data_IF_403551457859
#
_entry.id   IF_403551457859
#
_cell.length_a   1.000
_cell.length_b   1.000
_cell.length_c   1.000
_cell.angle_alpha   90.00
_cell.angle_beta   90.00
_cell.angle_gamma   90.00
#
_symmetry.space_group_name_H-M   'P 1'
#
loop_
_entity.id
_entity.type
_entity.pdbx_description
1 polymer ?
#
# COMPACT_ATOMS: atom_id res chain seq x y z
N UNK A 1 15.52 4.68 39.16
CA UNK A 1 15.64 5.99 38.11
C UNK A 1 15.83 4.95 36.34
N UNK A 2 15.00 5.13 35.82
CA UNK A 2 15.12 4.84 34.44
C UNK A 2 14.92 5.78 33.47
N UNK A 3 16.03 6.16 32.96
CA UNK A 3 16.52 7.15 32.31
C UNK A 3 15.36 6.99 30.93
N UNK A 4 14.20 7.44 30.81
CA UNK A 4 13.56 7.94 29.64
C UNK A 4 14.43 8.63 28.50
N UNK A 5 15.17 7.96 27.51
CA UNK A 5 16.08 8.50 26.71
C UNK A 5 15.04 9.22 25.64
N UNK A 6 14.74 10.40 25.90
CA UNK A 6 13.86 10.88 24.94
C UNK A 6 14.59 11.21 23.32
N UNK A 7 14.10 9.88 22.94
CA UNK A 7 14.61 10.08 21.45
C UNK A 7 14.34 11.21 20.75
N UNK A 8 16.06 11.34 20.26
CA UNK A 8 15.79 12.62 19.66
C UNK A 8 15.14 12.83 17.86
N UNK A 9 14.75 13.77 17.55
CA UNK A 9 13.89 13.92 16.40
C UNK A 9 13.71 13.26 15.00
N UNK A 10 15.49 13.29 15.17
CA UNK A 10 16.16 12.70 14.29
C UNK A 10 15.97 11.18 14.06
N UNK A 11 16.09 10.75 15.69
CA UNK A 11 16.27 9.24 15.88
C UNK A 11 14.44 8.70 15.38
N UNK A 12 13.71 9.35 15.93
CA UNK A 12 12.65 9.33 15.55
C UNK A 12 12.31 9.15 14.24
N UNK A 13 12.43 9.53 13.01
CA UNK A 13 12.53 10.03 11.95
C UNK A 13 12.93 8.43 11.53
N UNK A 14 14.93 8.45 11.66
CA UNK A 14 15.31 6.99 11.32
C UNK A 14 14.57 5.90 11.79
N UNK A 15 14.30 5.95 12.58
CA UNK A 15 13.50 4.69 13.07
C UNK A 15 11.57 4.58 12.28
N UNK A 16 11.35 5.54 12.34
CA UNK A 16 10.51 5.38 11.04
C UNK A 16 10.78 5.02 9.68
N UNK A 17 11.41 5.26 9.23
CA UNK A 17 11.82 4.98 7.90
C UNK A 17 12.30 3.70 8.10
N UNK A 18 12.59 3.09 9.09
CA UNK A 18 13.28 1.31 9.27
C UNK A 18 11.85 0.78 9.32
N UNK A 19 10.88 0.99 9.92
CA UNK A 19 9.68 0.62 10.07
C UNK A 19 9.00 0.98 8.10
N UNK A 20 9.11 1.93 7.96
CA UNK A 20 8.54 1.51 6.33
C UNK A 20 8.81 0.89 5.44
N UNK A 21 10.37 0.53 5.68
CA UNK A 21 10.57 -0.84 5.26
C UNK A 21 10.40 -1.77 5.15
N UNK A 22 10.02 -2.21 6.20
CA UNK A 22 9.66 -3.54 6.93
C UNK A 22 8.04 -3.50 6.17
N UNK A 23 7.04 -2.43 6.11
CA UNK A 23 5.57 -2.32 5.63
C UNK A 23 5.59 -2.44 4.01
N UNK A 24 6.50 -1.74 3.42
CA UNK A 24 6.69 -1.36 1.81
C UNK A 24 7.55 -1.91 1.18
N UNK A 25 8.64 -2.42 1.82
CA UNK A 25 9.14 -3.23 0.92
C UNK A 25 10.49 -2.18 0.83
N UNK A 26 10.26 -0.75 1.10
CA UNK A 26 11.27 0.35 0.46
C UNK A 26 11.23 1.58 1.93
N UNK A 27 11.65 2.62 1.65
CA UNK A 27 11.27 3.78 2.67
C UNK A 27 10.63 4.30 1.66
N UNK A 28 9.47 5.35 2.44
CA UNK A 28 8.15 5.56 1.52
C UNK A 28 9.37 6.75 1.19
N UNK A 29 10.11 7.65 1.58
CA UNK A 29 11.21 8.70 0.54
C UNK A 29 11.85 8.13 -0.70
N UNK A 30 12.18 7.03 -0.60
CA UNK A 30 12.78 5.89 -2.18
C UNK A 30 11.55 5.54 -2.77
N UNK A 31 10.66 5.59 -2.25
CA UNK A 31 9.44 4.93 -3.22
C UNK A 31 9.12 6.00 -3.69
N UNK A 32 8.36 7.23 -3.39
CA UNK A 32 7.81 8.59 -3.79
C UNK A 32 8.73 9.11 -4.43
N UNK A 33 10.39 8.83 -4.55
CA UNK A 33 11.00 9.83 -5.36
C UNK A 33 11.19 8.91 -6.94
N UNK A 34 11.38 7.35 -6.47
CA UNK A 34 11.45 6.48 -7.88
C UNK A 34 9.78 6.72 -8.44
N UNK A 35 8.83 7.04 -8.10
CA UNK A 35 7.66 6.99 -8.19
C UNK A 35 7.88 8.20 -9.58
N UNK A 36 7.98 9.39 -9.07
CA UNK A 36 8.37 10.63 -9.25
C UNK A 36 8.97 10.71 -10.69
N UNK A 37 10.26 9.62 -10.63
CA UNK A 37 11.36 9.95 -11.59
C UNK A 37 10.65 9.12 -12.72
N UNK A 38 9.90 7.77 -12.25
CA UNK A 38 9.78 6.99 -13.45
C UNK A 38 8.34 7.14 -13.73
N UNK A 39 7.68 8.24 -13.54
CA UNK A 39 5.78 8.55 -14.14
C UNK A 39 6.45 9.99 -14.53
N UNK A 40 7.82 10.42 -14.68
CA UNK A 40 8.14 12.15 -15.16
C UNK A 40 7.43 13.29 -14.41
N UNK A 41 6.89 12.95 -13.08
CA UNK A 41 5.66 13.73 -12.65
C UNK A 41 6.30 14.31 -11.19
N UNK A 42 6.11 15.51 -11.07
CA UNK A 42 6.16 16.03 -9.80
C UNK A 42 5.77 15.42 -8.55
N UNK A 43 6.04 15.33 -7.01
CA UNK A 43 6.04 14.90 -5.93
C UNK A 43 4.33 15.88 -5.58
N UNK A 44 4.18 16.85 -5.95
CA UNK A 44 2.91 17.28 -5.95
C UNK A 44 1.76 17.25 -6.84
N UNK A 45 2.45 16.31 -8.13
CA UNK A 45 1.67 15.58 -8.98
C UNK A 45 1.17 14.42 -8.36
N UNK A 46 1.83 13.95 -7.89
CA UNK A 46 1.92 12.47 -7.42
C UNK A 46 1.09 12.56 -6.06
N UNK A 47 1.14 13.42 -5.37
CA UNK A 47 0.07 13.58 -4.02
C UNK A 47 -1.13 13.44 -4.43
N UNK A 48 -1.68 14.50 -5.66
CA UNK A 48 -3.10 14.50 -6.08
C UNK A 48 -3.59 13.08 -6.72
N UNK A 49 -2.62 12.22 -7.49
CA UNK A 49 -3.38 11.11 -7.79
C UNK A 49 -3.30 10.40 -6.76
N UNK A 50 -2.28 10.32 -5.44
CA UNK A 50 -2.78 9.39 -4.56
C UNK A 50 -3.90 9.39 -3.55
N UNK A 51 -4.64 10.97 -3.69
CA UNK A 51 -5.13 11.74 -3.35
C UNK A 51 -5.38 12.30 -1.55
N UNK A 52 -4.02 12.65 -1.60
CA UNK A 52 -3.61 13.23 -0.34
C UNK A 52 -2.81 14.94 -0.44
N UNK A 53 -2.60 16.04 0.70
CA UNK A 53 -1.98 16.90 0.71
C UNK A 53 -0.41 16.47 0.35
N UNK A 54 -0.14 17.50 -0.48
CA UNK A 54 1.58 17.74 -0.30
C UNK A 54 2.02 17.86 0.74
N UNK A 55 1.60 18.33 1.84
CA UNK A 55 2.07 18.40 2.97
C UNK A 55 2.06 16.89 4.15
N UNK A 56 0.95 16.51 3.78
CA UNK A 56 0.86 14.97 4.02
C UNK A 56 1.74 14.32 3.40
N UNK A 57 1.85 14.21 2.36
CA UNK A 57 3.30 13.74 1.45
C UNK A 57 4.76 13.90 2.14
N UNK A 58 4.84 15.11 2.22
CA UNK A 58 5.83 15.39 2.78
C UNK A 58 6.17 14.79 4.38
N UNK A 59 5.45 14.41 5.04
CA UNK A 59 5.45 14.29 6.59
C UNK A 59 5.66 12.27 6.39
N UNK A 60 5.11 12.09 5.26
CA UNK A 60 5.46 10.62 4.86
C UNK A 60 6.82 9.75 4.90
N UNK A 61 7.02 11.06 3.40
CA UNK A 61 8.79 10.99 3.06
C UNK A 61 9.39 11.68 3.84
N UNK A 62 9.02 12.34 4.68
CA UNK A 62 9.88 13.03 5.92
C UNK A 62 10.52 11.91 7.20
N UNK A 63 9.43 11.08 7.72
CA UNK A 63 9.55 10.15 8.71
C UNK A 63 8.58 10.35 9.88
N UNK A 64 7.98 11.50 9.64
CA UNK A 64 6.76 12.20 10.30
C UNK A 64 5.80 11.30 11.01
N UNK A 65 5.55 10.51 9.45
CA UNK A 65 4.26 9.55 9.18
C UNK A 65 4.97 8.12 9.09
N UNK A 66 4.93 6.98 9.86
CA UNK A 66 5.51 5.81 9.79
C UNK A 66 3.87 5.33 7.94
N UNK A 67 2.54 5.28 8.52
CA UNK A 67 2.39 4.35 7.72
C UNK A 67 1.15 5.63 6.96
N UNK A 68 0.84 5.35 5.75
CA UNK A 68 -0.59 5.69 5.41
C UNK A 68 -1.78 5.10 6.15
N UNK A 69 -2.77 5.77 6.67
CA UNK A 69 -3.62 5.42 7.61
C UNK A 69 -5.03 5.28 6.44
N UNK A 70 -5.03 5.22 5.05
CA UNK A 70 -6.27 5.30 4.05
C UNK A 70 -5.98 4.45 3.00
N UNK A 71 -6.44 3.21 3.18
CA UNK A 71 -6.61 2.11 2.42
C UNK A 71 -6.38 2.64 0.78
N UNK A 72 -7.54 3.60 0.65
CA UNK A 72 -7.44 3.51 -0.94
C UNK A 72 -6.32 4.36 -1.30
N UNK A 73 -5.58 5.18 -0.52
CA UNK A 73 -3.93 5.85 -1.00
C UNK A 73 -3.05 4.40 -0.98
N UNK A 74 -2.81 3.58 0.14
CA UNK A 74 -2.20 2.62 0.11
C UNK A 74 -2.68 1.93 -1.39
N UNK A 75 -3.70 1.73 -2.01
CA UNK A 75 -4.12 0.99 -2.85
C UNK A 75 -3.19 1.55 -4.16
N UNK A 76 -3.63 3.07 -4.34
CA UNK A 76 -3.09 3.61 -5.50
C UNK A 76 -1.97 3.93 -5.49
N UNK A 77 -1.13 3.65 -4.34
CA UNK A 77 0.65 3.94 -4.45
C UNK A 77 1.22 2.43 -4.87
N UNK A 78 0.21 1.26 -4.19
CA UNK A 78 0.97 -0.10 -4.62
C UNK A 78 0.61 -0.24 -6.06
N UNK A 79 -0.95 -0.09 -7.02
CA UNK A 79 -0.94 0.29 -8.52
C UNK A 79 0.76 0.75 -9.21
N UNK A 80 0.78 2.01 -8.51
CA UNK A 80 1.64 2.84 -9.37
C UNK A 80 3.13 2.23 -9.05
N UNK A 81 3.28 1.51 -8.02
CA UNK A 81 4.71 0.73 -8.04
C UNK A 81 4.80 -0.53 -8.83
N UNK A 82 3.60 -1.10 -8.98
CA UNK A 82 3.47 -2.41 -9.54
C UNK A 82 3.81 -2.04 -11.23
N UNK A 83 3.08 -0.56 -11.46
CA UNK A 83 3.34 -0.23 -12.89
C UNK A 83 4.60 0.22 -13.54
N UNK A 84 5.46 0.23 -12.51
CA UNK A 84 6.68 1.17 -12.88
C UNK A 84 7.42 0.92 -14.41
N UNK A 85 7.76 -0.53 -14.05
CA UNK A 85 7.98 -1.17 -15.67
C UNK A 85 7.71 -1.50 -16.36
N UNK A 86 6.49 -0.80 -16.41
CA UNK A 86 5.18 -0.73 -17.91
C UNK A 86 5.91 0.92 -18.01
N UNK A 87 5.61 1.94 -17.48
CA UNK A 87 5.70 3.39 -17.63
C UNK A 87 7.10 4.04 -18.02
N UNK A 88 7.98 2.90 -18.15
CA UNK A 88 8.85 3.49 -18.57
C UNK A 88 9.43 3.50 -20.05
N UNK A 89 9.37 4.27 -21.16
CA UNK A 89 9.71 4.34 -22.35
C UNK A 89 7.95 4.51 -22.77
N UNK A 90 6.82 4.51 -21.91
CA UNK A 90 5.56 5.21 -22.51
C UNK A 90 5.68 6.75 -22.97
N UNK A 91 4.84 7.07 -24.16
CA UNK A 91 4.06 8.69 -24.31
C UNK A 91 3.76 9.01 -23.12
N UNK A 92 4.44 10.53 -23.12
CA UNK A 92 3.63 11.28 -21.75
C UNK A 92 1.75 10.99 -21.70
N UNK A 93 1.35 11.10 -22.58
CA UNK A 93 -0.20 10.62 -22.83
C UNK A 93 -0.23 9.48 -22.68
N UNK A 94 0.01 8.18 -22.70
CA UNK A 94 -0.16 7.31 -22.13
C UNK A 94 -0.12 7.33 -20.43
N UNK A 95 0.72 7.74 -20.31
CA UNK A 95 0.95 7.89 -18.72
C UNK A 95 0.77 8.43 -17.57
N UNK A 96 0.08 9.83 -18.07
CA UNK A 96 -1.13 10.65 -17.71
C UNK A 96 -2.46 9.71 -17.84
N UNK A 97 -2.76 9.06 -18.40
CA UNK A 97 -4.32 8.23 -18.79
C UNK A 97 -3.71 6.86 -17.96
N UNK A 98 -2.62 6.94 -16.98
CA UNK A 98 -2.51 5.24 -15.98
C UNK A 98 -2.62 6.83 -15.20
N UNK A 99 -1.59 7.83 -14.82
CA UNK A 99 -2.27 8.26 -13.19
C UNK A 99 -3.57 8.84 -12.92
N UNK A 100 -4.33 8.80 -14.22
CA UNK A 100 -5.84 9.21 -14.04
C UNK A 100 -7.06 8.37 -13.87
N UNK A 101 -6.66 7.22 -14.29
CA UNK A 101 -7.66 5.71 -13.91
C UNK A 101 -6.56 5.54 -12.65
N UNK A 102 -5.38 5.63 -12.23
CA UNK A 102 -5.16 5.11 -10.84
C UNK A 102 -6.00 6.41 -9.85
N UNK A 103 -6.07 7.42 -9.75
CA UNK A 103 -6.89 8.52 -9.56
C UNK A 103 -8.06 8.33 -8.81
N UNK A 104 -8.36 7.85 -10.56
CA UNK A 104 -10.17 7.10 -9.75
C UNK A 104 -10.39 6.09 -9.19
N UNK A 105 -9.15 5.47 -8.67
CA UNK A 105 -9.51 4.35 -7.80
C UNK A 105 -10.35 4.50 -6.31
N UNK A 106 -11.67 4.20 -6.69
CA UNK A 106 -12.64 4.47 -4.74
C UNK A 106 -12.43 3.33 -4.14
N UNK A 107 -11.94 2.51 -4.78
CA UNK A 107 -12.16 0.89 -3.67
C UNK A 107 -10.64 0.15 -3.58
N UNK A 108 -10.19 0.16 -2.49
CA UNK A 108 -9.02 -0.54 -1.66
C UNK A 108 -8.55 -1.85 -2.36
N UNK A 109 -9.22 -2.61 -3.39
CA UNK A 109 -9.43 -3.56 -3.69
C UNK A 109 -9.96 -3.50 -4.74
N UNK A 110 -9.34 -2.42 -6.37
CA UNK A 110 -9.60 -2.77 -7.45
C UNK A 110 -10.18 -3.94 -8.25
N UNK A 111 -11.48 -4.08 -8.89
CA UNK A 111 -11.78 -4.97 -9.46
C UNK A 111 -11.10 -5.62 -10.42
N UNK A 112 -9.73 -5.60 -10.64
CA UNK A 112 -9.00 -5.91 -11.61
C UNK A 112 -7.88 -6.83 -11.03
N UNK A 113 -7.85 -6.42 -9.47
CA UNK A 113 -6.68 -7.44 -8.70
C UNK A 113 -7.71 -8.46 -7.54
N UNK A 114 -8.64 -9.26 -7.66
CA UNK A 114 -9.25 -10.35 -7.45
C UNK A 114 -7.79 -11.31 -7.02
N UNK A 115 -8.30 -11.46 -5.80
CA UNK A 115 -6.97 -12.80 -5.99
C UNK A 115 -6.57 -13.54 -6.37
N UNK A 116 -5.65 -14.18 -6.82
CA UNK A 116 -5.46 -15.02 -7.43
C UNK A 116 -5.55 -16.48 -6.94
N UNK A 117 -6.05 -17.63 -7.34
CA UNK A 117 -6.36 -18.89 -7.33
C UNK A 117 -5.49 -19.51 -6.55
N UNK A 118 -3.73 -19.08 -6.95
CA UNK A 118 -2.97 -19.38 -6.05
C UNK A 118 -2.57 -18.42 -5.02
N UNK A 119 -2.99 -17.25 -4.65
CA UNK A 119 -2.99 -16.43 -3.49
C UNK A 119 -3.93 -17.26 -2.24
N UNK A 120 -5.10 -17.59 -3.04
CA UNK A 120 -5.87 -18.34 -2.20
C UNK A 120 -4.96 -19.63 -1.91
N UNK A 121 -4.46 -20.54 -2.61
CA UNK A 121 -3.84 -21.73 -2.19
C UNK A 121 -2.64 -21.50 -1.37
N UNK A 122 -1.90 -20.53 -1.27
CA UNK A 122 -0.55 -19.93 -0.37
C UNK A 122 -1.35 -19.61 1.04
N UNK A 123 -2.63 -19.06 0.96
CA UNK A 123 -3.24 -18.85 2.46
C UNK A 123 -3.70 -20.00 3.09
N UNK A 124 -3.96 -21.00 2.37
CA UNK A 124 -4.36 -22.59 2.66
C UNK A 124 -3.26 -23.24 2.80
N UNK A 125 -1.53 -23.03 2.29
CA UNK A 125 -0.33 -23.78 3.52
C UNK A 125 -0.32 -23.08 4.37
N UNK A 126 -0.89 -21.82 4.87
CA UNK A 126 -0.60 -21.15 6.07
C UNK A 126 -1.28 -21.40 7.20
N UNK A 127 -2.67 -21.50 6.45
CA UNK A 127 -3.48 -21.33 7.94
C UNK A 127 -5.12 -22.65 7.16
N UNK A 128 -5.46 -23.25 8.15
CA UNK A 128 -6.11 -24.34 7.34
C UNK A 128 -8.23 -23.43 7.67
N UNK A 129 -8.83 -23.89 7.00
CA UNK A 129 -10.40 -23.08 7.01
C UNK A 129 -10.89 -22.85 8.34
N UNK A 130 -10.56 -23.26 9.71
CA UNK A 130 -11.09 -22.27 10.67
C UNK A 130 -10.10 -21.65 11.34
N UNK A 131 -9.02 -21.63 11.31
CA UNK A 131 -8.30 -20.25 11.28
C UNK A 131 -8.51 -19.00 10.90
N UNK A 132 -8.81 -19.40 9.10
CA UNK A 132 -9.27 -18.36 8.31
C UNK A 132 -10.45 -17.62 8.55
N UNK A 133 -11.47 -18.38 8.80
CA UNK A 133 -12.90 -17.82 9.74
C UNK A 133 -12.56 -17.05 10.33
N UNK A 134 -11.63 -17.52 11.72
CA UNK A 134 -11.42 -17.10 13.39
C UNK A 134 -10.90 -15.30 12.59
N UNK A 135 -9.96 -15.63 11.85
CA UNK A 135 -9.16 -14.56 11.16
C UNK A 135 -10.26 -13.16 10.81
N UNK A 136 -10.78 -14.20 9.16
CA UNK A 136 -12.21 -13.20 9.31
C UNK A 136 -13.26 -12.85 10.13
N UNK A 137 -13.34 -13.42 11.72
CA UNK A 137 -14.38 -12.72 12.50
C UNK A 137 -14.03 -11.24 13.19
N UNK A 138 -12.55 -11.48 13.45
CA UNK A 138 -11.77 -10.82 13.74
C UNK A 138 -11.68 -9.70 12.90
N UNK A 139 -11.62 -9.38 11.89
CA UNK A 139 -11.31 -8.24 11.23
C UNK A 139 -12.53 -7.42 10.16
N UNK A 140 -13.92 -8.01 10.27
CA UNK A 140 -15.01 -8.12 10.04
C UNK A 140 -15.54 -6.68 10.28
N UNK A 141 -15.21 -5.89 11.20
CA UNK A 141 -15.61 -4.73 11.61
C UNK A 141 -14.95 -3.76 10.80
N UNK A 142 -13.43 -3.57 10.94
CA UNK A 142 -12.28 -3.25 10.43
C UNK A 142 -12.10 -3.15 9.32
N UNK A 143 -11.71 -4.16 8.27
CA UNK A 143 -11.44 -4.68 7.40
C UNK A 143 -12.62 -5.67 6.56
N UNK A 144 -13.91 -5.37 6.37
CA UNK A 144 -15.19 -6.46 5.84
C UNK A 144 -14.41 -7.13 4.99
N UNK A 145 -13.69 -6.38 3.46
CA UNK A 145 -13.55 -7.14 2.54
C UNK A 145 -12.10 -8.05 2.62
N UNK A 146 -11.23 -7.73 3.53
CA UNK A 146 -10.13 -8.71 3.96
C UNK A 146 -11.13 -9.65 4.23
N UNK A 147 -12.22 -9.38 5.64
CA UNK A 147 -12.68 -10.47 6.05
C UNK A 147 -13.72 -11.13 4.60
N UNK A 148 -14.21 -10.80 4.16
CA UNK A 148 -14.39 -11.52 3.43
C UNK A 148 -13.98 -12.82 2.10
N UNK A 149 -12.58 -12.47 1.91
CA UNK A 149 -11.45 -12.64 1.30
C UNK A 149 -10.91 -14.04 1.93
N UNK A 150 -10.96 -14.15 3.40
CA UNK A 150 -10.52 -15.06 4.34
C UNK A 150 -11.34 -15.62 4.29
N UNK A 151 -12.97 -15.42 4.21
CA UNK A 151 -14.01 -16.51 3.99
C UNK A 151 -13.79 -17.33 2.81
N UNK A 152 -13.77 -16.49 1.56
CA UNK A 152 -13.33 -17.37 0.30
C UNK A 152 -12.65 -18.19 0.57
N UNK A 153 -11.80 -18.12 1.22
CA UNK A 153 -10.06 -19.08 0.78
C UNK A 153 -10.74 -19.90 1.99
N UNK A 154 -11.17 -19.94 2.91
CA UNK A 154 -12.04 -20.76 3.52
C UNK A 154 -13.08 -22.13 2.83
N UNK A 155 -13.60 -21.58 2.05
CA UNK A 155 -14.69 -22.07 1.63
C UNK A 155 -14.50 -22.36 -0.34
N UNK A 156 -13.41 -22.21 -0.65
CA UNK A 156 -13.01 -22.65 -1.93
C UNK A 156 -12.60 -23.75 -1.98
N UNK A 157 -13.58 -24.95 -2.57
CA UNK A 157 -13.18 -26.20 -2.48
C UNK A 157 -12.46 -26.27 -4.13
N UNK A 158 -11.59 -25.62 -4.87
CA UNK A 158 -10.83 -25.87 -6.35
C UNK A 158 -10.05 -26.16 -6.01
N UNK A 159 -10.11 -27.81 -5.71
CA UNK A 159 -9.05 -28.91 -5.62
C UNK A 159 -9.31 -29.81 -6.45
#
# INVERSE_FOLDING_TARGET
MVDSVVATPAARRAMARERQKDLYGASLRSLVRGLAEDYGISQARLARVLGISPAMLCQLVSGERIKIGDPVVSARLMVLDQRRALVRGLHVRRVEEILDEVACIRDPWPRGNRPSSKAIGDLREIADAEQLEAAAAKLEVDFPRLADFLRRAAHDRSG
#
